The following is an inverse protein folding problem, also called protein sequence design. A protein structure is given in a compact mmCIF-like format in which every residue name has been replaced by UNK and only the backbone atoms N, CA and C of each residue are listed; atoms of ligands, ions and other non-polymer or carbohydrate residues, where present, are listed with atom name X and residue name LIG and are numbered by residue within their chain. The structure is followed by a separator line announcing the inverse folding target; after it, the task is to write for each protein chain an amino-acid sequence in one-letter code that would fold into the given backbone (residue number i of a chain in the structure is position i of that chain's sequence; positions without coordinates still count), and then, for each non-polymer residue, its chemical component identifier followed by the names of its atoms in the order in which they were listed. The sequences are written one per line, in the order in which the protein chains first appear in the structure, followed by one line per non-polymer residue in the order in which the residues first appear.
data_IF_890536783090
#
_entry.id   IF_890536783090
#
_cell.length_a   1.000
_cell.length_b   1.000
_cell.length_c   1.000
_cell.angle_alpha   90.00
_cell.angle_beta   90.00
_cell.angle_gamma   90.00
#
_symmetry.space_group_name_H-M   'P 1'
#
loop_
_entity.id
_entity.type
_entity.pdbx_description
1 polymer ?
#
# COMPACT_ATOMS: atom_id res chain seq x y z
N UNK A 1 32.71 -41.09 13.23
CA UNK A 1 32.68 -40.68 14.11
C UNK A 1 30.98 -40.08 14.20
N UNK A 2 29.93 -40.81 14.95
CA UNK A 2 28.35 -39.99 14.67
C UNK A 2 28.44 -39.07 15.67
N UNK A 3 27.87 -37.82 15.69
CA UNK A 3 27.19 -37.20 16.58
C UNK A 3 26.05 -36.48 16.23
N UNK A 4 24.92 -37.19 16.71
CA UNK A 4 22.93 -37.10 16.53
C UNK A 4 22.78 -35.70 16.70
N UNK A 5 22.03 -34.51 16.38
CA UNK A 5 21.35 -33.74 16.73
C UNK A 5 19.81 -33.73 16.60
N UNK A 6 19.66 -33.77 18.48
CA UNK A 6 18.64 -33.83 18.93
C UNK A 6 17.55 -32.70 18.88
N UNK A 7 16.47 -32.77 18.53
CA UNK A 7 14.89 -32.41 17.93
C UNK A 7 14.62 -31.58 19.16
N UNK A 8 14.09 -30.39 19.89
CA UNK A 8 13.78 -30.56 20.92
C UNK A 8 11.97 -29.87 20.28
N UNK A 9 11.34 -30.76 20.84
CA UNK A 9 9.67 -30.68 20.38
C UNK A 9 9.46 -29.89 21.46
N UNK A 10 9.08 -28.76 21.34
CA UNK A 10 8.07 -28.04 22.60
C UNK A 10 6.97 -28.08 22.19
N UNK A 11 6.06 -28.73 23.47
CA UNK A 11 5.03 -29.20 23.75
C UNK A 11 4.12 -28.04 24.47
N UNK A 12 3.09 -27.31 23.50
CA UNK A 12 1.83 -26.40 23.69
C UNK A 12 1.76 -26.93 25.33
N UNK A 13 1.38 -26.42 26.37
CA UNK A 13 0.53 -26.41 27.88
C UNK A 13 -0.92 -26.12 27.30
N UNK A 14 -1.89 -26.61 27.05
CA UNK A 14 -2.96 -26.51 27.27
C UNK A 14 -3.81 -25.97 28.70
N UNK A 15 -3.59 -24.57 28.81
CA UNK A 15 -4.22 -24.07 30.20
C UNK A 15 -6.09 -23.72 30.08
N UNK A 16 -6.76 -24.77 30.43
CA UNK A 16 -8.12 -24.93 30.70
C UNK A 16 -8.93 -23.93 32.01
N UNK A 17 -8.88 -22.81 31.86
CA UNK A 17 -9.57 -21.98 32.92
C UNK A 17 -11.23 -22.07 32.87
N UNK A 18 -11.49 -22.71 33.96
CA UNK A 18 -12.98 -23.06 34.15
C UNK A 18 -14.08 -22.19 34.14
N UNK A 19 -15.06 -22.10 33.67
CA UNK A 19 -16.23 -21.42 33.89
C UNK A 19 -16.28 -21.23 35.51
N UNK A 20 -16.88 -19.80 35.84
CA UNK A 20 -17.31 -18.96 36.89
C UNK A 20 -18.77 -19.28 36.82
N UNK A 21 -19.72 -19.72 37.12
CA UNK A 21 -21.41 -19.22 36.75
C UNK A 21 -21.46 -18.12 37.96
N UNK A 22 -21.65 -16.76 37.64
CA UNK A 22 -22.12 -16.18 39.33
C UNK A 22 -23.73 -15.84 38.30
N UNK A 23 -24.74 -16.15 39.12
CA UNK A 23 -26.25 -16.15 39.17
C UNK A 23 -26.54 -15.32 40.45
N UNK A 24 -26.86 -14.28 39.85
CA UNK A 24 -27.16 -13.00 41.05
C UNK A 24 -28.75 -12.74 40.41
N UNK A 25 -29.83 -13.27 41.09
CA UNK A 25 -31.51 -13.03 41.20
C UNK A 25 -31.47 -11.50 41.61
N UNK A 26 -31.86 -10.64 41.11
CA UNK A 26 -32.18 -9.33 41.69
C UNK A 26 -33.49 -9.04 40.90
N UNK A 27 -34.74 -9.31 41.68
CA UNK A 27 -36.01 -8.83 41.61
C UNK A 27 -36.88 -8.09 41.21
N UNK A 28 -37.41 -7.99 40.40
CA UNK A 28 -38.54 -7.36 39.37
C UNK A 28 -39.35 -6.57 40.31
N UNK A 29 -39.10 -5.20 40.36
CA UNK A 29 -40.47 -4.28 41.31
C UNK A 29 -41.14 -3.20 40.08
N UNK A 30 -41.81 -3.94 39.82
CA UNK A 30 -43.13 -3.73 38.72
C UNK A 30 -44.06 -1.92 39.69
N UNK A 31 -43.55 -1.12 38.88
CA UNK A 31 -44.31 0.51 39.49
C UNK A 31 -44.80 0.86 38.08
N UNK A 32 -46.27 0.22 38.37
CA UNK A 32 -47.33 0.71 37.02
C UNK A 32 -47.72 2.33 37.35
N UNK A 33 -47.08 2.97 36.15
CA UNK A 33 -47.83 4.09 35.94
C UNK A 33 -48.27 4.42 34.73
N UNK A 34 -49.38 4.71 34.57
CA UNK A 34 -50.15 5.04 33.67
C UNK A 34 -50.20 6.94 33.77
N UNK A 35 -49.60 7.06 32.51
CA UNK A 35 -50.02 8.51 31.79
C UNK A 35 -49.83 8.97 30.47
N UNK A 36 -51.60 8.70 29.93
CA UNK A 36 -52.19 8.61 28.58
C UNK A 36 -51.88 10.17 28.37
N UNK A 37 -50.73 10.23 27.58
CA UNK A 37 -50.65 11.81 26.59
C UNK A 37 -49.88 11.53 25.27
N UNK A 38 -51.04 10.76 24.41
CA UNK A 38 -50.82 11.14 22.72
C UNK A 38 -50.68 12.56 22.11
N UNK A 39 -49.31 12.69 21.64
CA UNK A 39 -49.34 13.77 20.60
C UNK A 39 -47.95 12.78 19.88
N UNK A 40 -48.71 12.40 18.74
CA UNK A 40 -48.49 11.90 17.50
C UNK A 40 -47.29 13.22 16.81
N UNK A 41 -45.93 13.27 17.20
CA UNK A 41 -44.89 14.03 16.02
C UNK A 41 -43.63 13.89 15.68
N UNK A 42 -43.73 13.28 14.30
CA UNK A 42 -43.16 12.05 13.60
C UNK A 42 -41.76 13.02 13.70
N UNK A 43 -40.78 12.87 14.87
CA UNK A 43 -39.62 13.26 14.68
C UNK A 43 -38.46 12.38 14.71
N UNK A 44 -38.10 12.58 13.23
CA UNK A 44 -37.03 11.58 12.74
C UNK A 44 -35.91 12.09 13.83
N UNK A 45 -35.39 10.89 14.43
CA UNK A 45 -33.71 10.81 15.02
C UNK A 45 -32.61 11.50 14.08
N UNK A 46 -32.24 12.67 14.67
CA UNK A 46 -31.71 13.56 14.84
C UNK A 46 -30.46 13.37 15.84
N UNK A 47 -29.38 12.20 15.42
CA UNK A 47 -28.40 11.99 16.50
C UNK A 47 -27.62 13.42 16.64
N UNK A 48 -27.91 13.76 17.86
CA UNK A 48 -27.42 15.37 18.37
C UNK A 48 -25.71 15.33 18.13
N UNK A 49 -24.91 16.15 17.67
CA UNK A 49 -23.94 16.45 17.39
C UNK A 49 -23.26 15.79 18.55
N UNK A 50 -23.18 16.20 19.47
CA UNK A 50 -22.51 14.95 20.80
C UNK A 50 -22.50 13.54 20.75
N UNK A 51 -23.83 12.61 20.22
CA UNK A 51 -23.38 11.72 20.06
C UNK A 51 -22.84 11.42 18.85
N UNK A 52 -22.65 11.98 17.89
CA UNK A 52 -21.72 11.40 17.36
C UNK A 52 -20.07 12.16 17.64
N UNK A 53 -19.74 12.91 17.80
CA UNK A 53 -18.52 13.22 18.73
C UNK A 53 -18.29 11.95 19.48
N UNK A 54 -18.99 11.34 20.07
CA UNK A 54 -18.62 10.21 20.96
C UNK A 54 -18.03 9.18 20.71
N UNK A 55 -19.04 8.68 19.40
CA UNK A 55 -19.03 7.86 18.54
C UNK A 55 -17.40 7.85 17.68
N UNK A 56 -17.10 8.97 17.35
CA UNK A 56 -15.65 9.25 16.91
C UNK A 56 -15.10 8.92 17.57
N UNK A 57 -14.92 9.88 19.28
CA UNK A 57 -14.05 9.47 20.14
C UNK A 57 -13.58 7.34 20.69
N UNK A 58 -14.49 6.95 20.55
CA UNK A 58 -14.66 5.72 21.10
C UNK A 58 -14.09 5.03 19.46
N UNK A 59 -14.15 5.30 18.52
CA UNK A 59 -13.99 4.50 17.02
C UNK A 59 -12.44 4.67 17.75
N UNK A 60 -11.47 6.20 17.36
CA UNK A 60 -10.43 6.40 17.36
C UNK A 60 -9.59 5.43 18.74
N UNK A 61 -10.37 5.01 19.84
CA UNK A 61 -9.76 4.38 21.04
C UNK A 61 -9.98 2.88 20.82
N UNK A 62 -10.82 2.45 19.76
CA UNK A 62 -10.47 0.97 19.22
C UNK A 62 -9.74 0.90 17.77
N UNK A 63 -9.54 2.14 17.78
CA UNK A 63 -8.19 2.27 16.62
C UNK A 63 -7.02 2.19 16.85
N UNK A 64 -6.91 2.37 18.32
CA UNK A 64 -5.80 2.61 19.52
C UNK A 64 -5.31 1.28 19.86
N UNK A 65 -6.30 0.89 20.25
CA UNK A 65 -6.74 -0.42 20.91
C UNK A 65 -6.02 -1.70 19.73
N UNK A 66 -6.53 -1.49 18.35
CA UNK A 66 -6.41 -2.25 17.17
C UNK A 66 -4.75 -2.49 16.38
N UNK A 67 -4.33 -1.01 17.23
CA UNK A 67 -2.85 -0.65 16.72
C UNK A 67 -1.95 -1.62 17.48
N UNK A 68 -2.52 -1.70 18.71
CA UNK A 68 -1.44 -2.38 19.96
C UNK A 68 -1.73 -3.82 19.74
N UNK A 69 -2.76 -4.24 19.29
CA UNK A 69 -2.86 -5.95 18.91
C UNK A 69 -2.13 -6.17 18.12
N UNK A 70 -2.49 -5.64 16.37
CA UNK A 70 -1.19 -6.10 15.72
C UNK A 70 0.57 -5.93 15.73
N UNK A 71 0.99 -4.82 16.53
CA UNK A 71 1.91 -4.77 17.65
C UNK A 71 2.76 -5.57 18.10
N UNK A 72 1.68 -6.46 18.72
CA UNK A 72 1.62 -7.84 19.24
C UNK A 72 1.43 -8.94 18.64
N UNK A 73 1.41 -8.87 17.46
CA UNK A 73 1.53 -9.82 16.44
C UNK A 73 -0.28 -11.10 16.91
N UNK A 74 -1.31 -9.75 17.00
CA UNK A 74 -2.26 -9.98 17.58
C UNK A 74 -3.33 -10.21 16.61
N UNK A 75 -2.90 -10.53 15.42
CA UNK A 75 -3.86 -9.25 13.94
C UNK A 75 -5.61 -10.21 14.12
N UNK A 76 -5.86 -11.51 14.73
CA UNK A 76 -7.06 -11.79 14.64
C UNK A 76 -8.33 -10.32 15.55
N UNK A 77 -7.48 -10.32 16.70
CA UNK A 77 -7.88 -10.08 17.65
C UNK A 77 -7.84 -8.14 17.01
N UNK A 78 -6.68 -7.89 16.25
CA UNK A 78 -6.78 -6.61 15.72
C UNK A 78 -7.87 -6.41 14.72
N UNK A 79 -7.85 -6.89 13.79
CA UNK A 79 -9.32 -7.36 13.06
C UNK A 79 -10.39 -7.00 13.49
N UNK A 80 -10.61 -7.46 14.77
CA UNK A 80 -12.11 -7.57 15.45
C UNK A 80 -12.16 -6.44 16.22
N UNK A 81 -11.10 -5.73 16.79
CA UNK A 81 -11.84 -4.30 17.13
C UNK A 81 -11.97 -3.50 16.38
N UNK A 82 -10.88 -3.34 15.45
CA UNK A 82 -10.67 -2.74 14.06
C UNK A 82 -12.11 -2.48 13.37
N UNK A 83 -12.41 -3.37 13.28
CA UNK A 83 -14.45 -3.44 12.70
C UNK A 83 -15.61 -3.10 13.70
N UNK A 84 -14.94 -2.96 14.93
CA UNK A 84 -15.91 -2.66 16.14
C UNK A 84 -15.74 -0.82 15.81
N UNK A 85 -14.25 -0.06 15.23
CA UNK A 85 -13.98 0.94 15.59
C UNK A 85 -14.67 1.25 14.07
N UNK A 86 -14.47 0.83 12.83
CA UNK A 86 -15.65 1.05 12.15
C UNK A 86 -17.55 0.73 11.95
N UNK A 87 -17.79 0.36 12.62
CA UNK A 87 -18.83 0.25 13.38
C UNK A 87 -19.27 1.30 14.54
N UNK A 88 -18.76 2.14 15.14
CA UNK A 88 -18.76 3.47 15.89
C UNK A 88 -18.62 4.41 14.56
N UNK A 89 -17.73 4.70 13.57
CA UNK A 89 -17.38 5.54 12.61
C UNK A 89 -17.32 5.02 11.26
N UNK A 90 -18.21 4.78 10.64
CA UNK A 90 -17.62 4.46 8.91
C UNK A 90 -16.85 4.88 8.46
N UNK A 91 -17.03 6.47 8.61
CA UNK A 91 -15.74 7.00 7.88
C UNK A 91 -14.76 7.65 8.26
N UNK A 92 -14.40 6.50 9.63
CA UNK A 92 -12.20 7.14 10.01
C UNK A 92 -11.54 5.94 8.69
N UNK A 93 -10.55 6.88 8.39
CA UNK A 93 -9.74 6.19 7.30
C UNK A 93 -8.79 5.30 7.77
N UNK A 94 -8.54 5.73 9.07
CA UNK A 94 -7.35 5.05 9.71
C UNK A 94 -7.96 3.43 9.92
N UNK A 95 -8.95 3.38 10.52
CA UNK A 95 -9.55 2.28 10.97
C UNK A 95 -9.43 1.43 9.87
N UNK A 96 -10.23 1.77 7.98
CA UNK A 96 -9.57 1.12 7.12
C UNK A 96 -8.39 0.61 7.03
N UNK A 97 -7.35 1.64 7.03
CA UNK A 97 -6.13 1.41 6.87
C UNK A 97 -5.94 0.05 7.90
N UNK A 98 -5.43 0.29 9.39
CA UNK A 98 -5.32 -0.76 9.68
C UNK A 98 -5.94 -2.47 9.88
N UNK A 99 -7.46 -2.00 9.16
CA UNK A 99 -7.75 -3.25 9.15
C UNK A 99 -7.30 -3.78 8.07
N UNK A 100 -6.82 -3.28 7.21
CA UNK A 100 -6.32 -3.73 6.06
C UNK A 100 -5.18 -4.74 6.11
N UNK A 101 -4.21 -3.82 6.78
CA UNK A 101 -2.77 -4.45 7.40
C UNK A 101 -2.97 -5.47 8.47
N UNK A 102 -3.83 -5.82 9.42
CA UNK A 102 -4.47 -6.74 10.04
C UNK A 102 -4.88 -8.12 9.08
N UNK A 103 -5.83 -7.50 8.07
CA UNK A 103 -6.01 -8.84 7.08
C UNK A 103 -5.03 -9.29 6.07
N UNK A 104 -3.91 -8.30 5.68
CA UNK A 104 -3.03 -8.75 5.31
C UNK A 104 -1.73 -9.29 5.78
N UNK A 105 -1.38 -9.20 7.24
CA UNK A 105 -1.15 -10.06 8.33
C UNK A 105 -1.70 -11.72 8.07
N UNK A 106 -2.58 -11.87 8.27
CA UNK A 106 -3.86 -12.95 8.05
C UNK A 106 -3.76 -13.55 6.75
N UNK A 107 -3.04 -13.22 5.81
CA UNK A 107 -3.17 -13.71 4.25
C UNK A 107 -4.36 -13.66 3.83
N UNK A 108 -5.67 -12.65 4.35
CA UNK A 108 -6.78 -12.45 4.02
C UNK A 108 -6.85 -11.64 2.71
N UNK A 109 -5.65 -11.70 1.97
CA UNK A 109 -5.59 -10.67 0.39
C UNK A 109 -7.18 -9.81 -0.18
N UNK A 110 -7.71 -10.50 -0.47
CA UNK A 110 -9.51 -9.62 -0.74
C UNK A 110 -9.94 -8.61 0.02
N UNK A 111 -9.65 -9.39 1.44
CA UNK A 111 -10.37 -8.43 2.64
C UNK A 111 -9.51 -6.96 3.11
N UNK A 112 -8.27 -7.35 2.93
CA UNK A 112 -7.03 -6.35 2.85
C UNK A 112 -7.71 -5.16 1.67
N UNK A 113 -7.47 -5.77 0.77
CA UNK A 113 -7.29 -4.74 -0.58
C UNK A 113 -8.85 -4.05 -0.47
N UNK A 114 -9.56 -4.47 0.20
CA UNK A 114 -10.86 -4.17 0.18
C UNK A 114 -10.89 -2.85 1.15
N UNK A 115 -10.36 -2.90 2.23
CA UNK A 115 -9.72 -2.23 3.45
C UNK A 115 -8.88 -0.97 2.77
N UNK A 116 -8.01 -1.51 2.29
CA UNK A 116 -7.10 -0.38 1.36
C UNK A 116 -7.91 0.82 0.49
N UNK A 117 -8.35 0.05 -0.72
CA UNK A 117 -9.25 1.12 -1.45
C UNK A 117 -10.08 1.82 -0.24
N UNK A 118 -11.05 1.65 0.46
CA UNK A 118 -11.65 2.25 1.50
C UNK A 118 -10.78 2.89 2.01
N UNK A 119 -9.64 3.07 2.88
CA UNK A 119 -9.11 4.00 3.46
C UNK A 119 -8.63 5.06 2.13
N UNK A 120 -7.85 4.70 1.06
CA UNK A 120 -7.53 5.55 -0.42
C UNK A 120 -8.87 6.39 -0.38
N UNK A 121 -10.60 6.05 -0.57
CA UNK A 121 -11.38 6.98 -0.86
C UNK A 121 -11.47 7.62 0.39
N UNK A 122 -11.31 7.54 1.19
CA UNK A 122 -11.98 8.30 2.71
C UNK A 122 -10.49 9.27 3.05
N UNK A 123 -9.16 8.86 2.81
CA UNK A 123 -8.26 9.65 3.12
C UNK A 123 -8.17 10.47 2.11
N UNK A 124 -8.56 10.28 0.73
CA UNK A 124 -8.76 11.24 -0.30
C UNK A 124 -9.95 12.44 -0.21
N UNK A 125 -10.82 12.01 0.40
CA UNK A 125 -12.19 12.79 0.84
C UNK A 125 -11.49 14.07 2.41
N UNK A 126 -10.48 13.78 3.10
CA UNK A 126 -9.86 14.45 4.11
C UNK A 126 -9.20 15.32 3.44
N UNK A 127 -7.93 15.20 2.90
CA UNK A 127 -7.35 15.76 1.69
C UNK A 127 -7.60 17.07 1.29
N UNK A 128 -9.09 16.50 0.52
CA UNK A 128 -10.24 17.66 -0.44
C UNK A 128 -10.71 19.25 0.87
N UNK A 129 -10.61 18.03 2.17
CA UNK A 129 -11.23 18.77 3.24
C UNK A 129 -10.49 20.17 3.77
N UNK A 130 -9.33 19.24 4.23
CA UNK A 130 -7.96 19.95 4.30
C UNK A 130 -6.92 19.39 3.31
N UNK A 131 -6.20 20.46 2.42
CA UNK A 131 -5.00 20.15 1.88
C UNK A 131 -4.50 20.42 2.78
N UNK A 132 -3.82 20.92 4.14
CA UNK A 132 -2.30 21.04 4.93
C UNK A 132 -2.22 19.85 5.82
N UNK A 133 -3.80 18.88 5.32
CA UNK A 133 -3.14 17.28 6.47
C UNK A 133 -2.27 16.50 5.89
N UNK A 134 -1.02 16.53 6.75
CA UNK A 134 0.11 15.75 6.08
C UNK A 134 0.25 14.05 6.57
N UNK A 135 -0.56 14.01 7.70
CA UNK A 135 -0.71 13.13 8.24
C UNK A 135 -2.24 12.21 7.21
N UNK A 136 -2.60 12.96 6.41
CA UNK A 136 -3.68 12.44 5.47
C UNK A 136 -3.25 12.05 4.24
N UNK A 137 -1.81 12.89 3.97
CA UNK A 137 -0.93 12.59 2.83
C UNK A 137 -0.38 10.79 3.12
N UNK A 138 0.40 10.99 4.47
CA UNK A 138 1.29 9.85 4.65
C UNK A 138 0.54 8.70 4.35
N UNK A 139 -0.48 8.20 5.37
CA UNK A 139 -1.67 7.64 5.32
C UNK A 139 -2.51 6.77 3.94
N UNK A 140 -2.36 7.60 2.95
CA UNK A 140 -2.88 7.83 1.59
C UNK A 140 -1.89 6.62 0.88
N UNK A 141 -0.64 7.30 1.39
CA UNK A 141 0.52 7.19 1.14
C UNK A 141 0.68 5.21 1.37
N UNK A 142 0.72 5.24 2.46
CA UNK A 142 0.79 4.22 3.00
C UNK A 142 -0.39 2.61 2.22
N UNK A 143 -1.47 3.74 2.59
CA UNK A 143 -2.91 2.34 1.25
C UNK A 143 -2.49 2.26 0.49
N UNK A 144 -1.88 3.12 -0.48
CA UNK A 144 -1.14 3.04 -1.73
C UNK A 144 -0.59 2.08 -2.18
N UNK A 145 0.86 2.15 -1.05
CA UNK A 145 1.83 1.23 -1.27
C UNK A 145 1.61 0.08 -1.14
N UNK A 146 0.38 -0.44 -0.08
CA UNK A 146 0.24 -2.09 0.19
C UNK A 146 -0.79 -2.09 -1.06
N UNK A 147 -1.25 -1.46 -1.91
CA UNK A 147 -1.98 -1.80 -2.95
C UNK A 147 -0.70 -1.76 -4.31
N UNK A 148 0.52 -1.69 -4.27
CA UNK A 148 1.62 -1.64 -5.23
C UNK A 148 0.98 -0.32 -6.21
N UNK A 149 0.30 0.83 -5.52
CA UNK A 149 0.26 1.63 -6.62
C UNK A 149 1.28 2.58 -6.20
N UNK A 150 2.29 2.45 -6.74
CA UNK A 150 3.69 3.11 -6.47
C UNK A 150 3.74 4.46 -7.08
N UNK A 151 3.48 4.75 -7.89
CA UNK A 151 3.36 6.00 -8.49
C UNK A 151 2.73 7.13 -8.02
N UNK A 152 1.26 6.64 -7.27
CA UNK A 152 0.54 7.33 -6.24
C UNK A 152 1.03 7.82 -5.13
N UNK A 153 1.67 6.26 -4.42
CA UNK A 153 2.45 6.30 -3.58
C UNK A 153 2.97 7.64 -3.17
N UNK A 154 4.29 7.59 -3.86
CA UNK A 154 5.11 8.44 -4.34
C UNK A 154 4.77 9.66 -4.24
N UNK A 155 3.77 10.15 -4.59
CA UNK A 155 2.91 11.09 -5.04
C UNK A 155 2.22 11.98 -3.61
N UNK A 156 1.71 10.95 -2.54
CA UNK A 156 1.35 11.18 -1.64
C UNK A 156 2.56 11.61 -0.52
N UNK A 157 2.88 10.57 -0.56
CA UNK A 157 4.45 10.70 0.34
C UNK A 157 5.28 12.20 -0.11
N UNK A 158 5.54 12.42 -1.35
CA UNK A 158 6.44 13.74 -1.25
C UNK A 158 5.30 15.11 -1.07
N UNK A 159 4.01 15.07 -0.66
CA UNK A 159 3.36 15.81 -0.23
C UNK A 159 3.44 15.42 1.26
N UNK A 160 3.60 14.83 2.07
CA UNK A 160 3.63 14.33 3.17
C UNK A 160 4.75 15.32 3.62
N UNK A 161 5.98 15.12 3.07
CA UNK A 161 7.99 15.70 3.92
C UNK A 161 7.22 17.36 2.90
N UNK A 162 6.52 17.42 2.06
CA UNK A 162 6.74 19.30 1.97
C UNK A 162 5.95 19.60 2.98
N UNK A 163 4.69 18.97 3.75
CA UNK A 163 4.10 19.67 4.61
C UNK A 163 4.81 19.34 6.35
N UNK A 164 5.48 18.25 6.21
CA UNK A 164 6.19 18.20 7.22
C UNK A 164 7.98 17.64 7.00
N UNK A 165 8.61 18.77 7.03
CA UNK A 165 9.98 18.40 6.22
C UNK A 165 11.04 17.70 6.98
N UNK A 166 10.53 17.69 8.51
CA UNK A 166 11.22 16.86 9.32
C UNK A 166 10.81 15.49 9.90
N UNK A 167 9.61 14.97 9.04
CA UNK A 167 9.38 13.69 9.15
C UNK A 167 10.22 13.06 8.38
N UNK A 168 11.22 12.03 9.16
CA UNK A 168 12.06 11.13 8.58
C UNK A 168 11.41 9.48 7.96
N UNK A 169 10.48 9.43 8.67
CA UNK A 169 9.77 8.21 8.03
C UNK A 169 9.12 8.46 6.83
N UNK A 170 8.15 9.42 6.76
CA UNK A 170 8.19 10.16 4.92
C UNK A 170 8.62 10.03 4.02
N UNK A 171 10.22 10.55 4.45
CA UNK A 171 11.09 10.50 3.61
C UNK A 171 11.67 9.06 3.04
N UNK A 172 11.75 7.84 3.78
CA UNK A 172 11.74 7.06 4.37
C UNK A 172 11.03 6.18 3.16
N UNK A 173 9.65 6.28 3.46
CA UNK A 173 8.80 5.52 2.44
C UNK A 173 8.58 6.32 1.15
N UNK A 174 8.68 7.50 0.88
CA UNK A 174 8.84 7.69 -0.48
C UNK A 174 10.46 7.12 -1.11
N UNK A 175 11.23 6.98 -0.92
CA UNK A 175 12.66 6.16 -0.78
C UNK A 175 12.27 4.93 -1.22
N UNK A 176 11.56 4.32 -0.37
CA UNK A 176 11.02 2.80 -1.16
C UNK A 176 10.25 3.01 -2.32
N UNK A 177 9.46 3.68 -2.16
CA UNK A 177 7.68 3.89 -3.69
C UNK A 177 8.89 4.26 -4.34
N UNK A 178 10.25 5.50 -4.91
CA UNK A 178 10.62 5.72 -6.03
C UNK A 178 11.75 4.51 -6.05
N UNK A 179 12.45 3.42 -4.99
CA UNK A 179 13.11 2.35 -5.69
C UNK A 179 12.17 1.79 -6.50
N UNK A 180 10.86 1.36 -6.01
CA UNK A 180 10.05 0.50 -6.73
C UNK A 180 10.12 0.78 -8.44
N UNK A 181 9.89 2.25 -8.40
CA UNK A 181 9.57 3.06 -9.61
C UNK A 181 10.81 2.78 -10.22
N UNK A 182 12.22 2.33 -9.68
CA UNK A 182 13.57 2.34 -10.34
C UNK A 182 13.70 3.58 -10.12
N UNK A 183 13.42 4.72 -9.71
CA UNK A 183 13.66 5.89 -9.84
C UNK A 183 15.26 5.83 -8.97
N UNK A 184 16.41 5.72 -9.10
CA UNK A 184 17.24 4.97 -8.11
C UNK A 184 17.43 6.37 -7.49
N UNK A 185 17.73 7.69 -8.29
CA UNK A 185 18.62 9.25 -7.79
C UNK A 185 17.59 9.72 -7.30
N UNK A 186 16.42 9.81 -7.48
CA UNK A 186 15.17 10.07 -6.79
C UNK A 186 15.15 9.43 -5.09
N UNK A 187 15.06 7.94 -5.40
CA UNK A 187 15.27 7.34 -3.88
C UNK A 187 16.21 7.35 -3.26
N UNK A 188 17.68 7.32 -3.81
CA UNK A 188 18.65 7.99 -2.85
C UNK A 188 18.87 9.66 -2.06
N UNK A 189 18.12 10.05 -3.14
CA UNK A 189 18.13 11.33 -2.30
C UNK A 189 16.65 11.79 -1.05
N UNK A 190 15.74 10.99 -1.39
CA UNK A 190 14.77 10.92 -0.07
C UNK A 190 15.35 9.95 0.94
N UNK A 191 16.06 8.99 0.90
CA UNK A 191 16.87 8.09 1.78
C UNK A 191 18.18 8.90 3.00
N UNK A 192 18.97 9.70 1.57
CA UNK A 192 19.73 10.63 2.24
C UNK A 192 18.81 11.60 3.39
N UNK A 193 17.62 12.20 2.77
CA UNK A 193 17.03 12.88 3.63
C UNK A 193 16.55 12.37 4.66
N UNK A 194 15.99 11.31 4.83
CA UNK A 194 15.81 10.71 6.26
C UNK A 194 16.98 10.47 7.28
N UNK A 195 18.34 9.83 6.75
CA UNK A 195 19.50 9.90 7.44
C UNK A 195 19.79 11.31 8.02
N UNK A 196 19.82 12.29 7.26
CA UNK A 196 19.85 13.50 7.93
C UNK A 196 19.02 14.50 8.78
N UNK A 197 17.95 13.62 9.36
CA UNK A 197 16.85 13.66 10.19
C UNK A 197 17.33 13.09 11.02
N UNK A 198 17.35 11.24 10.63
CA UNK A 198 17.76 9.84 11.72
C UNK A 198 19.02 9.29 11.37
N UNK A 199 20.34 9.98 11.70
CA UNK A 199 21.07 9.37 11.54
C UNK A 199 21.67 7.90 11.98
N UNK A 200 20.86 7.20 12.78
CA UNK A 200 20.82 5.86 13.43
C UNK A 200 19.91 4.97 12.79
N UNK A 201 19.40 5.40 11.49
CA UNK A 201 18.30 4.31 11.09
C UNK A 201 19.33 3.61 10.20
N UNK A 202 19.29 2.59 10.18
CA UNK A 202 19.97 1.68 9.66
C UNK A 202 19.26 1.08 8.35
N UNK A 203 18.21 1.07 8.14
CA UNK A 203 17.07 0.71 7.55
C UNK A 203 17.69 2.17 6.16
N UNK A 204 17.48 2.61 6.43
CA UNK A 204 17.79 4.31 5.23
C UNK A 204 19.36 4.23 4.71
N UNK A 205 20.53 3.64 5.60
CA UNK A 205 21.81 3.25 4.81
C UNK A 205 21.61 2.04 4.04
N UNK A 206 21.08 1.27 4.68
CA UNK A 206 21.15 -0.18 3.67
C UNK A 206 20.52 0.16 1.82
N UNK A 207 19.12 0.81 2.69
CA UNK A 207 18.48 1.39 1.52
C UNK A 207 18.91 2.29 0.41
N UNK A 208 20.29 3.43 0.82
CA UNK A 208 20.69 3.97 0.00
C UNK A 208 21.79 3.40 -1.23
N UNK A 209 22.57 1.85 -0.10
CA UNK A 209 23.70 1.37 -1.17
C UNK A 209 22.79 0.97 -2.21
N UNK A 210 21.90 0.34 -1.67
CA UNK A 210 20.73 -0.92 -2.70
C UNK A 210 20.30 0.79 -3.94
N UNK A 211 19.81 1.51 -3.59
CA UNK A 211 19.54 2.77 -4.80
C UNK A 211 20.58 2.83 -5.78
N UNK A 212 21.86 2.78 -5.32
CA UNK A 212 22.88 3.48 -5.36
C UNK A 212 23.54 2.31 -6.52
N UNK A 213 23.65 1.21 -6.18
CA UNK A 213 23.62 0.04 -7.35
C UNK A 213 22.33 0.01 -8.94
N UNK A 214 21.41 -0.24 -7.95
CA UNK A 214 20.52 -0.35 -8.98
C UNK A 214 20.51 1.29 -9.86
N UNK A 215 20.96 2.64 -9.74
CA UNK A 215 21.29 3.58 -10.41
C UNK A 215 22.57 3.37 -11.81
N UNK A 216 23.58 2.40 -10.83
CA UNK A 216 24.78 1.95 -11.61
C UNK A 216 24.67 1.10 -12.52
N UNK A 217 23.71 0.28 -12.10
CA UNK A 217 23.05 -1.06 -13.41
C UNK A 217 22.21 -0.33 -14.64
N UNK A 218 21.38 0.52 -14.09
CA UNK A 218 21.14 1.11 -14.98
C UNK A 218 22.13 1.91 -16.19
N UNK A 219 23.35 2.88 -15.62
CA UNK A 219 23.82 3.74 -16.25
C UNK A 219 24.85 2.62 -17.59
N UNK A 220 25.20 1.36 -16.40
CA UNK A 220 25.90 0.62 -17.16
C UNK A 220 25.09 0.25 -18.85
N UNK A 221 24.02 -0.45 -18.39
CA UNK A 221 22.75 -1.46 -18.93
C UNK A 221 22.78 -0.03 -20.52
N UNK A 222 22.47 0.90 -20.14
CA UNK A 222 22.25 2.37 -21.06
C UNK A 222 23.64 2.93 -21.91
N UNK A 223 24.82 2.42 -21.29
CA UNK A 223 26.26 2.43 -21.83
C UNK A 223 26.40 1.18 -22.82
N UNK A 224 25.96 0.12 -22.30
CA UNK A 224 26.22 -0.96 -23.40
C UNK A 224 25.29 -1.11 -24.48
N UNK A 225 23.84 -0.57 -24.12
CA UNK A 225 22.81 -0.73 -25.34
C UNK A 225 23.42 0.46 -26.42
N UNK A 226 23.83 1.30 -25.90
CA UNK A 226 24.58 2.73 -27.06
C UNK A 226 25.51 1.91 -27.67
N UNK A 227 26.54 1.01 -27.01
CA UNK A 227 27.56 0.30 -27.84
C UNK A 227 27.38 -0.22 -28.85
N UNK A 228 25.89 -1.34 -28.25
CA UNK A 228 25.49 -2.27 -29.45
C UNK A 228 25.15 -1.76 -30.60
N UNK A 229 24.08 -0.16 -30.59
CA UNK A 229 23.64 0.49 -31.49
C UNK A 229 24.50 1.09 -32.31
N UNK A 230 25.54 1.26 -31.86
CA UNK A 230 27.15 2.10 -32.85
C UNK A 230 27.77 0.87 -33.36
N UNK A 231 27.84 -0.61 -32.80
CA UNK A 231 28.20 -1.76 -33.71
C UNK A 231 27.16 -1.59 -34.71
N UNK A 232 25.74 -1.93 -34.71
CA UNK A 232 25.18 -2.31 -35.60
C UNK A 232 25.08 -0.70 -36.74
N UNK A 233 25.04 0.29 -36.49
CA UNK A 233 24.74 1.42 -37.39
C UNK A 233 26.40 1.37 -38.36
N UNK A 234 27.86 0.99 -37.54
CA UNK A 234 28.53 0.70 -38.85
C UNK A 234 28.81 -0.46 -39.23
N UNK A 235 28.41 -1.30 -38.81
CA UNK A 235 27.88 -2.74 -39.78
C UNK A 235 26.91 -2.69 -40.81
N UNK A 236 26.34 -1.57 -40.69
CA UNK A 236 25.33 -1.30 -41.70
C UNK A 236 25.97 -0.23 -42.65
N UNK A 237 26.70 0.30 -42.14
CA UNK A 237 27.14 1.63 -42.81
C UNK A 237 28.66 0.63 -44.18
N UNK A 238 29.13 -0.29 -43.74
CA UNK A 238 30.09 -0.99 -44.13
C UNK A 238 29.27 -2.13 -45.14
N UNK A 239 28.36 -2.73 -44.95
CA UNK A 239 27.77 -2.95 -45.71
C UNK A 239 27.29 -2.85 -46.92
N UNK A 240 26.50 -1.65 -46.89
CA UNK A 240 25.72 -0.72 -47.98
C UNK A 240 27.36 -0.20 -48.88
N UNK A 241 28.84 0.17 -48.45
CA UNK A 241 29.53 -0.06 -49.04
C UNK A 241 30.10 -1.24 -50.58
N UNK A 242 29.62 -2.04 -49.67
CA UNK A 242 29.70 -2.98 -50.44
C UNK A 242 28.80 -3.63 -51.79
N UNK A 243 27.74 -3.04 -51.43
CA UNK A 243 26.72 -3.54 -52.06
C UNK A 243 26.77 -2.27 -53.47
N UNK A 244 27.60 -1.76 -53.47
CA UNK A 244 27.82 -0.70 -54.44
C UNK A 244 28.52 -0.94 -55.25
N UNK A 245 29.55 -2.05 -55.33
CA UNK A 245 30.55 -1.70 -56.27
C UNK A 245 29.92 -3.12 -57.06
N UNK A 246 28.72 -3.62 -57.21
CA UNK A 246 28.85 -4.96 -57.55
C UNK A 246 27.45 -4.71 -58.59
N UNK A 247 27.06 -3.68 -58.72
CA UNK A 247 25.94 -3.51 -59.73
C UNK A 247 26.41 -3.51 -60.89
N UNK A 248 26.91 -4.27 -61.77
CA UNK A 248 27.07 -3.89 -63.25
C UNK A 248 26.44 -5.31 -63.94
N UNK A 249 25.42 -5.05 -64.72
CA UNK A 249 25.06 -6.28 -65.63
C UNK A 249 24.33 -7.40 -64.92
N UNK A 250 22.76 -7.63 -64.71
CA UNK A 250 21.95 -8.47 -64.78
C UNK A 250 20.54 -8.00 -65.20
N UNK A 251 20.38 -8.52 -66.71
CA UNK A 251 18.95 -8.44 -66.99
C UNK A 251 18.09 -9.01 -66.20
N UNK A 252 16.56 -7.95 -65.79
CA UNK A 252 15.30 -8.37 -65.46
C UNK A 252 14.59 -9.35 -66.17
N UNK A 253 14.24 -10.50 -64.88
CA UNK A 253 13.24 -11.35 -65.21
C UNK A 253 12.05 -10.90 -65.23
N UNK A 254 11.03 -10.78 -65.99
CA UNK A 254 9.55 -10.16 -65.56
C UNK A 254 8.87 -11.23 -65.14
N UNK A 255 8.20 -10.75 -63.79
CA UNK A 255 7.22 -11.28 -62.85
C UNK A 255 6.23 -10.50 -62.39
N UNK A 256 5.20 -11.00 -62.92
CA UNK A 256 4.21 -10.19 -62.24
C UNK A 256 3.60 -10.64 -60.54
N UNK A 257 3.25 -9.52 -60.22
CA UNK A 257 2.89 -10.13 -58.73
C UNK A 257 1.32 -10.64 -58.58
N UNK A 258 0.96 -11.64 -58.52
CA UNK A 258 -0.44 -11.94 -57.60
C UNK A 258 -1.06 -11.38 -56.28
N UNK A 259 -2.20 -11.25 -56.21
CA UNK A 259 -2.49 -10.18 -55.16
C UNK A 259 -3.30 -11.49 -54.03
N UNK A 260 -2.38 -11.11 -52.97
CA UNK A 260 -2.32 -11.62 -51.80
C UNK A 260 -3.80 -11.26 -51.09
N UNK A 261 -4.49 -12.72 -50.98
CA UNK A 261 -6.00 -12.24 -50.27
C UNK A 261 -5.68 -12.01 -48.93
N UNK A 262 -6.76 -11.28 -48.16
CA UNK A 262 -7.23 -10.51 -46.55
C UNK A 262 -7.37 -11.48 -46.38
N UNK A 263 -7.10 -12.17 -44.84
CA UNK A 263 -7.55 -12.91 -44.14
C UNK A 263 -8.15 -11.98 -43.22
N UNK A 264 -9.16 -12.10 -42.42
CA UNK A 264 -9.81 -10.97 -41.34
C UNK A 264 -9.49 -11.89 -40.46
N UNK A 265 -8.87 -11.33 -39.12
CA UNK A 265 -8.97 -12.19 -37.80
C UNK A 265 -9.62 -11.48 -36.93
N UNK A 266 -10.65 -12.37 -36.39
CA UNK A 266 -11.79 -11.62 -35.66
C UNK A 266 -11.58 -11.32 -34.34
N UNK A 267 -12.16 -10.38 -33.49
CA UNK A 267 -11.56 -9.93 -32.17
C UNK A 267 -11.98 -10.82 -31.12
N UNK A 268 -11.11 -11.36 -29.77
CA UNK A 268 -11.48 -11.28 -28.97
C UNK A 268 -11.36 -10.78 -27.84
#
# INVERSE_FOLDING_TARGET
MHTSSAILSSTRSLLVIAAGLFLLAGVCSCRRGTNKNANANGGGSSSTAPDAEQAKRKAQSLVDQGKEFYKNDQDEQAAEVLKQAIGQDPNNPEAHLRLGMAYAALERKPEAEESYKKAIELYKKRIQSDSKDAEAYFNLGEAQSFLHLDEDAARAYRQATRLTPDDEEAFYQLGVSETRLAHYPEAAAAFKKALELNPDDYRATDAIENAQEGANRIKEGKKHAQELLKKQANQNANGNTNANSNSGSRTAPKHSPSPLKHSQAKPW
#
